data_IF_482064400064
#
_entry.id   IF_482064400064
#
_cell.length_a   1.000
_cell.length_b   1.000
_cell.length_c   1.000
_cell.angle_alpha   90.00
_cell.angle_beta   90.00
_cell.angle_gamma   90.00
#
_symmetry.space_group_name_H-M   'P 1'
#
loop_
_entity.id
_entity.type
_entity.pdbx_description
1 polymer ?
#
# COMPACT_ATOMS: atom_id res chain seq x y z
N UNK A 1 -31.05 -23.76 12.06
CA UNK A 1 -31.99 -23.50 13.01
C UNK A 1 -33.10 -22.91 12.62
N UNK A 2 -32.92 -21.66 11.39
CA UNK A 2 -34.63 -21.43 11.62
C UNK A 2 -35.21 -21.60 10.94
N UNK A 3 -34.82 -22.45 9.84
CA UNK A 3 -35.79 -23.14 8.80
C UNK A 3 -36.33 -24.34 10.06
N UNK A 4 -35.99 -24.99 11.19
CA UNK A 4 -36.63 -25.94 11.86
C UNK A 4 -37.96 -25.58 12.70
N UNK A 5 -37.41 -24.42 12.91
CA UNK A 5 -37.96 -23.21 14.08
C UNK A 5 -39.70 -23.30 13.10
N UNK A 6 -39.28 -22.63 11.97
CA UNK A 6 -40.56 -22.02 10.76
C UNK A 6 -41.07 -23.66 10.59
N UNK A 7 -40.83 -24.72 10.83
CA UNK A 7 -41.51 -25.99 10.19
C UNK A 7 -42.07 -25.97 11.42
N UNK A 8 -41.72 -26.50 12.66
CA UNK A 8 -42.50 -26.80 13.81
C UNK A 8 -43.32 -25.09 14.25
N UNK A 9 -43.62 -24.38 13.66
CA UNK A 9 -44.61 -23.23 13.44
C UNK A 9 -45.55 -23.57 12.63
N UNK A 10 -45.67 -24.69 11.74
CA UNK A 10 -46.37 -24.96 10.77
C UNK A 10 -46.19 -24.37 9.33
N UNK A 11 -45.58 -23.58 9.36
CA UNK A 11 -44.77 -23.06 7.72
C UNK A 11 -45.11 -23.77 6.58
N UNK A 12 -45.34 -23.58 5.63
CA UNK A 12 -45.16 -24.93 4.53
C UNK A 12 -43.73 -24.56 3.88
N UNK A 13 -43.12 -25.50 2.95
CA UNK A 13 -41.97 -25.28 2.55
C UNK A 13 -41.75 -24.17 1.48
N UNK A 14 -42.98 -23.57 1.29
CA UNK A 14 -43.38 -22.46 0.17
C UNK A 14 -42.84 -20.99 1.02
N UNK A 15 -43.65 -20.81 2.31
CA UNK A 15 -43.08 -20.07 3.18
C UNK A 15 -42.36 -19.40 3.70
N UNK A 16 -41.24 -20.96 3.87
CA UNK A 16 -40.24 -21.21 4.80
C UNK A 16 -39.38 -20.67 3.55
N UNK A 17 -39.30 -21.03 2.46
CA UNK A 17 -38.36 -20.42 1.06
C UNK A 17 -38.58 -18.80 1.18
N UNK A 18 -39.58 -18.75 0.85
CA UNK A 18 -39.68 -16.57 1.09
C UNK A 18 -38.84 -16.64 2.24
N UNK A 19 -39.03 -16.57 3.33
CA UNK A 19 -38.75 -16.29 4.36
C UNK A 19 -37.32 -16.05 4.36
N UNK A 20 -36.89 -17.40 4.13
CA UNK A 20 -35.30 -17.29 4.50
C UNK A 20 -34.34 -17.19 3.55
N UNK A 21 -35.13 -16.64 1.90
CA UNK A 21 -34.48 -16.59 1.11
C UNK A 21 -33.88 -17.71 0.12
N UNK A 22 -33.85 -18.54 0.36
CA UNK A 22 -33.37 -20.35 -0.11
C UNK A 22 -34.43 -20.72 -1.04
N UNK A 23 -34.27 -21.35 -1.88
CA UNK A 23 -34.84 -22.51 -2.73
C UNK A 23 -35.65 -23.51 -2.06
N UNK A 24 -37.01 -23.91 -2.49
CA UNK A 24 -37.94 -25.29 -1.91
C UNK A 24 -37.22 -26.37 -1.84
N UNK A 25 -36.67 -26.56 -2.35
CA UNK A 25 -35.31 -27.64 -2.56
C UNK A 25 -34.28 -27.90 -1.70
N UNK A 26 -33.60 -26.61 -1.46
CA UNK A 26 -32.78 -26.72 -0.40
C UNK A 26 -33.18 -26.73 1.42
N UNK A 27 -34.24 -26.26 1.41
CA UNK A 27 -35.23 -26.35 2.34
C UNK A 27 -35.72 -27.70 2.78
N UNK A 28 -36.39 -28.26 1.83
CA UNK A 28 -36.75 -29.48 2.14
C UNK A 28 -35.05 -30.47 2.48
N UNK A 29 -34.03 -30.11 1.73
CA UNK A 29 -33.02 -30.75 1.89
C UNK A 29 -32.91 -30.70 3.56
N UNK A 30 -32.53 -29.83 3.83
CA UNK A 30 -31.90 -29.15 5.08
C UNK A 30 -33.18 -29.24 6.24
N UNK A 31 -34.06 -29.52 6.22
CA UNK A 31 -35.16 -30.21 7.71
C UNK A 31 -34.64 -32.16 7.04
N UNK A 32 -34.56 -32.20 5.91
CA UNK A 32 -34.23 -34.03 6.08
C UNK A 32 -32.78 -34.38 6.30
N UNK A 33 -31.74 -33.75 6.10
CA UNK A 33 -30.43 -33.89 6.21
C UNK A 33 -29.81 -33.08 7.59
N UNK A 34 -30.63 -32.48 8.07
CA UNK A 34 -30.08 -31.07 8.86
C UNK A 34 -29.11 -29.78 8.16
N UNK A 35 -28.81 -28.84 8.90
CA UNK A 35 -28.00 -28.09 7.73
C UNK A 35 -26.17 -28.77 7.75
N UNK A 36 -25.84 -27.77 6.73
CA UNK A 36 -24.46 -28.47 5.67
C UNK A 36 -23.68 -28.18 6.66
N UNK A 37 -22.88 -29.36 7.31
CA UNK A 37 -21.74 -29.50 7.75
C UNK A 37 -20.44 -28.97 7.02
N UNK A 38 -20.01 -27.80 7.58
CA UNK A 38 -18.79 -27.34 6.51
C UNK A 38 -17.90 -27.80 6.51
N UNK A 39 -17.56 -28.76 5.80
CA UNK A 39 -15.94 -29.94 5.48
C UNK A 39 -15.03 -28.51 5.40
N UNK A 40 -14.19 -29.41 6.97
CA UNK A 40 -12.90 -28.36 6.57
C UNK A 40 -12.15 -29.01 5.42
N UNK A 41 -11.87 -28.03 4.21
CA UNK A 41 -10.86 -28.55 3.41
C UNK A 41 -9.43 -29.02 4.51
N UNK A 42 -9.22 -30.50 3.73
CA UNK A 42 -7.69 -30.60 4.61
C UNK A 42 -6.79 -29.91 4.10
N UNK A 43 -5.88 -29.35 4.99
CA UNK A 43 -4.76 -28.58 4.05
C UNK A 43 -4.11 -28.75 2.91
N UNK A 44 -4.15 -28.89 1.42
CA UNK A 44 -3.90 -29.32 0.61
C UNK A 44 -1.68 -29.14 0.29
N UNK A 45 -1.09 -29.98 1.07
CA UNK A 45 0.37 -30.36 1.17
C UNK A 45 0.83 -29.15 -0.10
N UNK A 46 1.18 -28.07 0.23
CA UNK A 46 1.85 -27.51 -0.85
C UNK A 46 3.08 -28.08 -1.60
N UNK A 47 3.62 -27.72 -3.24
CA UNK A 47 4.49 -28.17 -3.56
C UNK A 47 5.78 -27.51 -2.78
N UNK A 48 5.80 -26.67 -2.10
CA UNK A 48 6.65 -25.56 -1.72
C UNK A 48 7.30 -26.58 -0.33
N UNK A 49 6.50 -27.38 0.39
CA UNK A 49 6.69 -27.76 2.06
C UNK A 49 7.93 -28.74 1.90
N UNK A 50 8.11 -29.45 1.29
CA UNK A 50 9.73 -30.03 1.03
C UNK A 50 11.09 -28.99 1.06
N UNK A 51 10.69 -27.39 0.98
CA UNK A 51 11.86 -26.87 0.48
C UNK A 51 11.51 -26.01 1.36
N UNK A 52 10.92 -25.86 2.95
CA UNK A 52 10.60 -24.67 3.55
C UNK A 52 11.93 -24.43 4.01
N UNK A 53 12.62 -25.51 4.66
CA UNK A 53 13.99 -25.79 5.81
C UNK A 53 15.11 -24.87 4.49
N UNK A 54 14.89 -25.79 3.55
CA UNK A 54 15.91 -25.02 2.91
C UNK A 54 16.45 -23.49 2.70
N UNK A 55 15.23 -22.90 2.94
CA UNK A 55 14.41 -21.52 2.07
C UNK A 55 15.28 -20.70 3.31
N UNK A 56 14.32 -21.22 4.50
CA UNK A 56 14.70 -20.65 5.99
C UNK A 56 16.40 -20.42 6.01
N UNK A 57 16.95 -21.30 5.94
CA UNK A 57 18.35 -21.41 6.20
C UNK A 57 19.06 -20.55 5.25
N UNK A 58 18.45 -20.56 3.80
CA UNK A 58 19.33 -19.68 3.06
C UNK A 58 18.77 -18.03 3.57
N UNK A 59 17.80 -17.72 3.84
CA UNK A 59 18.08 -16.25 4.10
C UNK A 59 18.20 -15.95 5.39
N UNK A 60 18.68 -17.02 6.61
CA UNK A 60 19.15 -16.70 7.28
C UNK A 60 20.46 -16.54 7.41
N UNK A 61 21.23 -17.24 6.71
CA UNK A 61 22.71 -17.27 6.23
C UNK A 61 22.74 -15.74 5.86
N UNK A 62 22.34 -15.50 4.46
CA UNK A 62 21.94 -13.93 4.07
C UNK A 62 21.97 -12.89 4.55
N UNK A 63 21.57 -12.59 5.62
CA UNK A 63 20.96 -11.75 6.95
C UNK A 63 22.61 -11.19 6.77
N UNK A 64 22.65 -9.77 6.65
CA UNK A 64 21.12 -8.17 7.29
C UNK A 64 20.53 -7.84 5.49
N UNK A 65 21.21 -9.27 4.18
CA UNK A 65 20.72 -9.06 2.46
C UNK A 65 19.77 -9.79 2.40
N UNK A 66 18.97 -9.60 1.60
CA UNK A 66 18.01 -9.99 1.15
C UNK A 66 18.28 -10.99 0.02
N UNK A 67 17.85 -12.06 -0.39
CA UNK A 67 17.87 -12.60 -1.56
C UNK A 67 16.89 -12.75 -2.09
N UNK A 68 16.86 -12.47 -3.86
CA UNK A 68 15.57 -12.21 -4.31
C UNK A 68 14.99 -13.93 -4.66
N UNK A 69 13.60 -13.76 -4.32
CA UNK A 69 12.60 -14.78 -4.85
C UNK A 69 13.04 -16.01 -6.07
N UNK A 70 13.62 -15.00 -7.13
CA UNK A 70 14.11 -15.50 -8.75
C UNK A 70 15.41 -16.96 -8.40
N UNK A 71 16.11 -16.06 -7.62
CA UNK A 71 17.54 -16.48 -7.26
C UNK A 71 17.24 -18.19 -6.06
N UNK A 72 16.61 -17.83 -5.11
CA UNK A 72 15.76 -19.04 -4.69
C UNK A 72 15.24 -20.11 -4.86
N UNK A 73 14.38 -19.37 -6.43
CA UNK A 73 13.69 -20.57 -6.97
C UNK A 73 14.67 -21.45 -8.05
N UNK A 74 15.88 -20.56 -8.51
CA UNK A 74 16.14 -21.63 -9.51
C UNK A 74 17.26 -22.54 -8.23
N UNK A 75 17.66 -22.36 -7.66
CA UNK A 75 18.43 -23.42 -6.26
C UNK A 75 17.73 -24.58 -6.10
N UNK A 76 16.35 -24.14 -5.48
CA UNK A 76 15.41 -25.10 -5.37
C UNK A 76 14.61 -26.05 -6.62
N UNK A 77 14.47 -25.62 -7.82
CA UNK A 77 14.61 -26.12 -8.80
C UNK A 77 14.93 -27.02 -9.11
N UNK A 78 16.61 -26.90 -9.11
CA UNK A 78 17.80 -27.88 -9.50
C UNK A 78 17.68 -28.95 -8.23
N UNK A 79 16.90 -28.57 -7.51
CA UNK A 79 16.24 -29.66 -5.42
C UNK A 79 15.51 -30.59 -5.94
N UNK A 80 14.65 -30.55 -7.28
CA UNK A 80 13.58 -30.95 -7.70
C UNK A 80 11.98 -30.39 -7.54
N UNK A 81 12.10 -28.67 -7.59
CA UNK A 81 10.99 -28.03 -7.00
C UNK A 81 10.27 -27.79 -8.55
N UNK A 82 8.92 -28.15 -8.69
CA UNK A 82 8.09 -28.02 -9.56
C UNK A 82 7.10 -26.87 -9.69
N UNK A 83 6.96 -25.93 -8.42
CA UNK A 83 6.06 -25.25 -8.22
C UNK A 83 6.61 -23.86 -8.80
N UNK A 84 5.32 -23.47 -8.87
CA UNK A 84 5.08 -21.31 -9.60
C UNK A 84 6.51 -20.66 -8.77
N UNK A 85 7.09 -19.53 -9.13
CA UNK A 85 7.56 -18.44 -8.35
C UNK A 85 6.98 -17.91 -7.21
N UNK A 86 5.23 -17.13 -7.72
CA UNK A 86 4.68 -16.84 -6.44
C UNK A 86 4.20 -17.48 -5.08
N UNK A 87 4.58 -18.82 -5.66
CA UNK A 87 4.48 -19.62 -3.82
C UNK A 87 5.58 -19.53 -3.41
N UNK A 88 6.86 -19.33 -4.27
CA UNK A 88 8.18 -18.98 -3.23
C UNK A 88 8.13 -17.55 -2.83
N UNK A 89 7.87 -16.96 -3.62
CA UNK A 89 7.41 -15.44 -2.78
C UNK A 89 6.99 -15.02 -2.14
N UNK A 90 5.30 -16.06 -2.13
CA UNK A 90 4.42 -15.39 -0.99
C UNK A 90 4.95 -16.41 0.62
N UNK A 91 5.61 -17.31 0.22
CA UNK A 91 6.63 -18.01 1.41
C UNK A 91 7.47 -17.18 2.24
N UNK A 92 8.54 -16.01 0.91
CA UNK A 92 9.81 -15.72 1.82
C UNK A 92 9.14 -14.16 2.24
N UNK A 93 7.75 -13.88 1.86
CA UNK A 93 6.86 -12.65 2.50
C UNK A 93 7.12 -13.08 4.40
N UNK A 94 6.84 -13.64 4.17
CA UNK A 94 6.06 -14.32 5.79
C UNK A 94 7.29 -14.20 6.64
N UNK A 95 8.42 -14.67 5.74
CA UNK A 95 10.14 -14.79 6.81
C UNK A 95 10.57 -13.19 6.54
N UNK A 96 10.08 -12.25 5.73
CA UNK A 96 10.68 -10.88 6.12
C UNK A 96 10.17 -10.30 7.56
N UNK A 97 10.82 -9.60 8.13
CA UNK A 97 10.16 -9.12 9.54
C UNK A 97 9.72 -7.67 9.17
N UNK A 98 8.50 -7.48 9.53
CA UNK A 98 7.70 -6.26 8.90
C UNK A 98 8.14 -5.16 9.50
N UNK A 99 8.94 -4.69 8.08
CA UNK A 99 9.54 -3.19 8.12
C UNK A 99 8.86 -2.47 9.24
N UNK A 100 10.02 -1.90 10.34
CA UNK A 100 9.23 -1.32 11.26
C UNK A 100 9.26 0.42 10.20
N UNK A 101 8.36 0.99 10.51
CA UNK A 101 7.84 2.37 9.76
C UNK A 101 9.44 3.22 9.89
N UNK A 102 9.85 3.65 8.96
CA UNK A 102 11.19 4.14 9.45
C UNK A 102 10.31 5.57 10.42
N UNK A 103 10.91 5.72 11.91
CA UNK A 103 10.42 6.60 12.16
C UNK A 103 10.55 8.13 11.37
N UNK A 104 9.13 8.57 11.16
CA UNK A 104 9.05 10.28 10.56
C UNK A 104 9.93 10.82 11.55
N UNK A 105 10.98 11.11 11.13
CA UNK A 105 11.52 12.37 11.97
C UNK A 105 11.14 13.67 11.41
N UNK A 106 10.27 14.25 12.55
CA UNK A 106 9.45 15.59 11.98
C UNK A 106 10.80 16.70 12.36
N UNK A 107 11.20 16.83 11.63
CA UNK A 107 12.13 18.50 11.99
C UNK A 107 11.31 19.59 11.79
N UNK A 108 11.00 20.24 13.13
CA UNK A 108 10.19 21.04 13.34
C UNK A 108 11.19 22.06 13.42
N UNK A 109 11.10 23.44 13.52
CA UNK A 109 11.73 24.46 13.22
C UNK A 109 11.08 25.38 13.82
N UNK A 110 11.17 26.58 14.62
CA UNK A 110 10.64 27.77 15.04
C UNK A 110 10.29 28.35 14.21
N UNK A 111 9.31 29.37 14.62
CA UNK A 111 8.76 30.40 13.99
C UNK A 111 9.53 31.44 13.00
N UNK A 112 9.74 31.70 11.75
CA UNK A 112 11.17 32.46 11.53
C UNK A 112 12.11 31.85 11.03
N UNK A 113 12.39 30.61 11.75
CA UNK A 113 13.93 30.25 11.51
C UNK A 113 14.16 29.72 10.41
N UNK A 114 13.26 28.93 9.93
CA UNK A 114 13.84 28.44 8.70
C UNK A 114 12.52 28.38 7.05
N UNK A 115 12.82 28.60 6.04
CA UNK A 115 12.12 28.29 4.84
C UNK A 115 12.75 27.12 3.87
N UNK A 116 11.55 26.26 3.01
CA UNK A 116 12.11 25.33 2.33
C UNK A 116 11.91 26.36 0.93
N UNK A 117 12.58 25.91 -0.18
CA UNK A 117 12.07 27.08 -1.23
C UNK A 117 12.40 25.64 -2.54
N UNK A 118 11.76 25.61 -3.17
CA UNK A 118 11.59 24.47 -4.40
C UNK A 118 11.76 24.54 -5.72
N UNK A 119 11.75 24.29 -6.89
CA UNK A 119 10.75 24.29 -7.82
C UNK A 119 10.10 23.29 -8.66
N UNK A 120 8.74 23.45 -9.07
CA UNK A 120 8.00 22.32 -9.64
C UNK A 120 8.12 22.72 -11.60
N UNK A 121 8.37 21.93 -11.90
CA UNK A 121 8.98 21.85 -13.39
C UNK A 121 7.52 21.28 -14.05
N UNK A 122 6.88 21.91 -14.81
CA UNK A 122 6.29 21.22 -15.62
C UNK A 122 5.70 21.09 -17.26
N UNK A 123 6.76 19.69 -17.18
CA UNK A 123 6.46 19.11 -18.30
C UNK A 123 5.52 18.75 -18.96
N UNK A 124 4.88 19.51 -20.22
CA UNK A 124 3.81 19.14 -20.77
C UNK A 124 3.74 18.85 -22.56
N UNK A 125 4.12 17.27 -22.78
CA UNK A 125 4.00 17.24 -24.50
C UNK A 125 2.96 17.60 -25.19
N UNK A 126 3.59 18.34 -26.02
CA UNK A 126 3.19 19.70 -26.67
C UNK A 126 2.55 20.89 -26.84
N UNK A 127 3.17 21.54 -25.68
CA UNK A 127 2.87 22.48 -25.07
C UNK A 127 3.90 23.31 -26.13
N UNK A 128 3.52 24.22 -27.40
CA UNK A 128 4.23 25.86 -27.41
C UNK A 128 4.81 26.44 -26.96
N UNK A 129 3.96 26.97 -25.54
CA UNK A 129 4.53 27.88 -24.70
C UNK A 129 5.49 27.76 -24.04
N UNK A 130 6.84 27.18 -24.12
CA UNK A 130 8.09 27.29 -23.37
C UNK A 130 8.69 26.57 -21.87
N UNK A 131 9.21 26.63 -21.13
CA UNK A 131 9.29 26.19 -19.82
C UNK A 131 7.98 26.66 -19.12
N UNK A 132 7.79 26.10 -18.27
CA UNK A 132 6.84 26.56 -16.71
C UNK A 132 7.55 25.79 -15.79
N UNK A 133 7.45 27.22 -14.81
CA UNK A 133 8.23 26.35 -13.48
C UNK A 133 7.10 26.69 -12.10
N UNK A 134 6.54 26.14 -11.49
CA UNK A 134 6.47 26.81 -9.88
C UNK A 134 7.33 27.36 -9.07
N UNK A 135 8.02 28.50 -8.53
CA UNK A 135 8.57 28.36 -7.32
C UNK A 135 7.96 28.45 -6.03
N UNK A 136 7.82 27.50 -5.11
CA UNK A 136 7.26 27.14 -4.13
C UNK A 136 8.19 27.77 -3.23
N UNK A 137 7.68 28.48 -1.72
CA UNK A 137 8.04 28.76 -0.77
C UNK A 137 7.36 28.10 0.15
N UNK A 138 7.74 27.54 1.35
CA UNK A 138 7.33 26.82 2.23
C UNK A 138 7.94 27.32 3.70
N UNK A 139 7.00 27.77 4.73
CA UNK A 139 7.60 28.28 6.14
C UNK A 139 7.46 26.57 6.96
N UNK A 140 8.58 26.17 7.48
CA UNK A 140 9.16 25.24 7.90
C UNK A 140 8.55 25.03 9.32
N UNK A 141 7.66 25.82 10.14
CA UNK A 141 6.94 25.89 11.52
C UNK A 141 5.58 25.91 11.12
N UNK A 142 4.31 26.45 10.50
CA UNK A 142 3.64 27.06 10.29
C UNK A 142 2.83 25.74 8.73
N UNK A 143 4.38 25.25 7.80
CA UNK A 143 3.57 25.30 6.86
C UNK A 143 2.97 25.97 5.67
N UNK A 144 2.81 27.03 6.11
CA UNK A 144 2.16 27.99 4.97
C UNK A 144 2.77 27.71 3.65
N UNK A 145 3.01 27.86 2.62
CA UNK A 145 3.41 28.34 1.22
C UNK A 145 2.61 29.29 0.62
N UNK A 146 3.88 29.47 0.05
CA UNK A 146 3.64 31.01 -1.43
C UNK A 146 4.05 29.87 -2.45
N UNK A 147 3.00 30.66 -3.78
CA UNK A 147 3.40 29.55 -4.83
C UNK A 147 3.40 30.52 -5.65
N UNK A 148 4.42 30.67 -7.04
CA UNK A 148 4.10 31.81 -8.13
C UNK A 148 4.71 30.69 -9.32
N UNK A 149 3.72 30.75 -10.42
CA UNK A 149 4.09 30.40 -12.09
C UNK A 149 5.11 31.19 -12.54
N UNK A 150 6.79 30.60 -12.90
CA UNK A 150 7.04 31.69 -14.09
C UNK A 150 7.82 30.81 -15.06
N UNK A 151 7.98 31.38 -16.12
CA UNK A 151 8.14 30.94 -17.35
C UNK A 151 10.11 30.46 -17.89
N UNK A 152 10.94 31.15 -16.42
CA UNK A 152 12.48 30.83 -16.31
C UNK A 152 12.55 30.80 -14.90
N UNK A 153 13.87 30.17 -15.07
CA UNK A 153 14.53 30.06 -13.42
C UNK A 153 15.43 30.91 -13.53
N UNK A 154 15.95 32.04 -14.13
CA UNK A 154 17.00 32.76 -13.96
C UNK A 154 16.64 33.14 -12.80
N UNK A 155 18.44 33.65 -11.57
CA UNK A 155 18.41 34.49 -10.78
C UNK A 155 17.57 35.83 -10.62
N UNK A 156 17.31 36.24 -11.81
CA UNK A 156 16.30 38.04 -11.26
C UNK A 156 15.15 37.31 -10.84
N UNK A 157 14.59 36.21 -11.60
CA UNK A 157 13.48 35.65 -11.61
C UNK A 157 12.94 35.00 -10.12
N UNK A 158 13.98 34.30 -9.64
CA UNK A 158 14.45 33.72 -8.34
C UNK A 158 14.55 34.88 -6.96
N UNK A 159 15.34 35.93 -7.74
CA UNK A 159 15.57 36.64 -6.17
C UNK A 159 14.00 37.82 -6.34
N UNK A 160 13.36 37.74 -7.49
CA UNK A 160 11.94 38.42 -7.62
C UNK A 160 11.29 37.76 -7.23
N UNK A 161 11.00 36.20 -7.08
CA UNK A 161 9.89 35.92 -6.51
C UNK A 161 10.25 35.36 -4.84
N UNK A 162 11.61 35.71 -4.41
CA UNK A 162 11.78 35.93 -3.13
C UNK A 162 11.00 36.72 -2.33
N UNK A 163 11.22 38.67 -3.61
CA UNK A 163 10.67 39.27 -2.72
C UNK A 163 9.36 39.40 -2.56
N UNK A 164 8.53 39.04 -3.77
CA UNK A 164 7.13 38.69 -3.51
C UNK A 164 6.66 37.60 -2.30
N UNK A 165 7.69 36.32 -2.28
CA UNK A 165 7.32 35.33 -1.39
C UNK A 165 7.30 36.11 0.18
N UNK A 166 8.64 37.35 0.66
CA UNK A 166 8.38 37.84 2.15
C UNK A 166 7.40 38.98 2.00
N UNK A 167 7.50 39.42 0.75
CA UNK A 167 5.71 40.12 1.29
C UNK A 167 4.54 39.64 1.51
N UNK A 168 4.37 38.83 1.36
CA UNK A 168 3.18 37.68 0.88
C UNK A 168 3.35 36.89 2.48
N UNK A 169 4.61 36.54 3.52
CA UNK A 169 4.78 36.17 4.39
C UNK A 169 4.52 37.17 5.74
N UNK A 170 5.01 38.25 5.00
CA UNK A 170 5.18 39.33 6.32
C UNK A 170 6.08 39.52 6.80
N UNK A 171 6.98 38.68 6.31
CA UNK A 171 8.60 38.87 6.93
C UNK A 171 9.59 37.69 5.84
N UNK A 172 10.94 37.99 6.74
CA UNK A 172 11.87 36.74 5.76
C UNK A 172 12.58 36.18 7.13
N UNK A 173 12.72 34.62 6.30
CA UNK A 173 13.72 33.66 7.53
C UNK A 173 15.01 33.65 7.99
N UNK A 174 15.66 32.88 8.71
CA UNK A 174 16.77 33.02 8.75
C UNK A 174 17.18 32.69 8.10
N UNK A 175 17.03 31.50 7.70
CA UNK A 175 17.52 30.21 7.10
C UNK A 175 16.62 29.65 5.57
N UNK A 176 16.99 29.92 4.54
CA UNK A 176 16.24 29.13 2.88
C UNK A 176 17.03 28.29 3.07
N UNK A 177 16.46 26.50 3.06
CA UNK A 177 16.94 25.65 2.06
C UNK A 177 16.45 25.81 0.54
N UNK A 178 17.30 25.28 -0.03
CA UNK A 178 16.74 24.71 -1.39
C UNK A 178 16.91 23.73 -1.39
N UNK A 179 16.31 22.48 -2.31
CA UNK A 179 15.96 21.29 -2.51
C UNK A 179 16.26 21.22 -4.22
#
# INVERSE_FOLDING_TARGET
>A
MEIEILRRQGNSLRDIAVETGMAVNTVRKYLALGPPHRKVREPVVSKLAPFKSYLQGRVEAAKPDWIPATVLKREIEERGYKGGLRQVQDYLQKLRPAARPDPVVRFETEPGQQMQMDWIEFRKPGHKLGMLAAFVATLGYSRVSYAEFVTDMRIETLLACHVRAFEAFGGVTREIVYE
#
